data_IF_811488169652
#
_entry.id   IF_811488169652
#
_cell.length_a   1.000
_cell.length_b   1.000
_cell.length_c   1.000
_cell.angle_alpha   90.00
_cell.angle_beta   90.00
_cell.angle_gamma   90.00
#
_symmetry.space_group_name_H-M   'P 1'
#
loop_
_entity.id
_entity.type
_entity.pdbx_description
1 polymer ?
#
# COMPACT_ATOMS: atom_id res chain seq x y z
N UNK A 1 0.07 -21.47 13.74
CA UNK A 1 0.16 -20.84 12.46
C UNK A 1 -0.42 -21.44 11.25
N UNK A 2 -0.13 -22.48 10.84
CA UNK A 2 -0.36 -22.97 9.38
C UNK A 2 -1.82 -23.81 9.43
N UNK A 3 -1.87 -24.43 10.80
CA UNK A 3 -3.75 -24.71 11.36
C UNK A 3 -4.62 -23.21 11.68
N UNK A 4 -4.23 -22.30 11.50
CA UNK A 4 -5.40 -21.01 11.66
C UNK A 4 -5.37 -20.70 10.60
N UNK A 5 -4.40 -20.94 9.64
CA UNK A 5 -4.59 -20.23 8.21
C UNK A 5 -5.78 -21.72 7.84
N UNK A 6 -5.38 -22.42 7.79
CA UNK A 6 -6.15 -23.79 7.44
C UNK A 6 -7.89 -23.37 7.41
N UNK A 7 -8.48 -22.85 8.57
CA UNK A 7 -9.54 -22.42 9.60
C UNK A 7 -9.91 -21.18 8.73
N UNK A 8 -9.31 -20.01 8.21
CA UNK A 8 -9.32 -19.19 7.87
C UNK A 8 -10.30 -19.09 6.33
N UNK A 9 -9.02 -20.32 5.75
CA UNK A 9 -9.60 -20.14 4.48
C UNK A 9 -10.42 -21.18 4.37
N UNK A 10 -11.57 -21.87 4.97
CA UNK A 10 -12.86 -22.25 4.93
C UNK A 10 -13.85 -21.83 4.27
N UNK A 11 -14.90 -22.49 3.85
CA UNK A 11 -15.99 -21.80 2.80
C UNK A 11 -16.51 -21.07 4.23
N UNK A 12 -17.19 -19.45 3.49
CA UNK A 12 -18.07 -18.74 4.43
C UNK A 12 -19.32 -18.65 4.41
N UNK A 13 -19.49 -18.95 5.68
CA UNK A 13 -21.05 -19.58 5.87
C UNK A 13 -22.30 -18.82 5.04
N UNK A 14 -21.93 -17.12 4.92
CA UNK A 14 -23.00 -16.32 4.30
C UNK A 14 -22.78 -15.53 3.10
N UNK A 15 -22.62 -15.75 2.26
CA UNK A 15 -22.01 -15.11 1.09
C UNK A 15 -22.52 -13.28 1.25
N UNK A 16 -23.41 -12.86 1.75
CA UNK A 16 -24.29 -11.99 1.65
C UNK A 16 -23.45 -11.17 2.81
N UNK A 17 -23.40 -11.62 4.52
CA UNK A 17 -22.11 -10.97 5.21
C UNK A 17 -20.86 -11.03 5.06
N UNK A 18 -20.61 -11.88 4.31
CA UNK A 18 -19.04 -11.88 3.52
C UNK A 18 -18.80 -10.51 2.79
N UNK A 19 -19.79 -9.87 2.05
CA UNK A 19 -19.55 -8.71 1.46
C UNK A 19 -19.38 -7.96 1.78
N UNK A 20 -20.61 -7.66 2.31
CA UNK A 20 -20.88 -6.65 3.72
C UNK A 20 -19.68 -6.55 4.16
N UNK A 21 -19.27 -7.11 4.91
CA UNK A 21 -18.11 -6.73 5.89
C UNK A 21 -16.96 -6.72 4.85
N UNK A 22 -16.63 -7.08 4.10
CA UNK A 22 -15.36 -6.83 3.20
C UNK A 22 -15.49 -5.53 2.59
N UNK A 23 -16.34 -4.58 2.18
CA UNK A 23 -16.74 -3.35 1.70
C UNK A 23 -16.38 -2.57 3.32
N UNK A 24 -16.94 -3.23 4.43
CA UNK A 24 -16.56 -2.02 5.88
C UNK A 24 -15.36 -1.88 6.03
N UNK A 25 -14.60 -2.88 5.50
CA UNK A 25 -12.95 -2.94 5.93
C UNK A 25 -12.04 -2.55 4.77
N UNK A 26 -12.72 -2.25 3.46
CA UNK A 26 -12.53 -1.68 2.48
C UNK A 26 -12.21 -0.09 2.71
N UNK A 27 -13.78 0.19 3.36
CA UNK A 27 -13.81 1.59 3.66
C UNK A 27 -12.94 2.21 4.91
N UNK A 28 -12.85 1.51 5.98
CA UNK A 28 -12.04 1.67 7.31
C UNK A 28 -10.84 1.63 7.08
N UNK A 29 -10.27 0.72 6.62
CA UNK A 29 -8.79 0.58 6.15
C UNK A 29 -8.24 1.65 4.72
N UNK A 30 -8.79 0.93 3.84
CA UNK A 30 -8.82 1.90 2.69
C UNK A 30 -8.70 2.88 2.06
N UNK A 31 -10.15 3.58 2.86
CA UNK A 31 -10.47 5.10 2.84
C UNK A 31 -9.76 5.82 3.45
N UNK A 32 -9.85 5.44 4.78
CA UNK A 32 -8.94 6.22 6.07
C UNK A 32 -7.65 6.13 5.94
N UNK A 33 -6.69 5.26 5.11
CA UNK A 33 -5.08 5.30 4.72
C UNK A 33 -5.06 6.15 3.63
N UNK A 34 -5.66 6.46 2.58
CA UNK A 34 -5.98 7.30 1.50
C UNK A 34 -5.22 9.21 1.93
N UNK A 35 -5.14 9.67 3.63
CA UNK A 35 -4.85 11.18 3.84
C UNK A 35 -3.01 11.05 3.73
N UNK A 36 -2.76 9.43 4.79
CA UNK A 36 -1.09 9.18 4.92
C UNK A 36 -0.98 8.97 3.86
N UNK A 37 -1.33 7.91 2.86
CA UNK A 37 -0.94 7.69 1.37
C UNK A 37 -0.82 8.68 0.51
N UNK A 38 -1.28 10.05 0.23
CA UNK A 38 -1.50 11.20 -0.19
C UNK A 38 0.19 11.85 0.47
N UNK A 39 0.01 12.12 1.50
CA UNK A 39 1.14 13.31 2.39
C UNK A 39 2.16 12.17 2.19
N UNK A 40 2.25 11.38 2.52
CA UNK A 40 4.05 10.29 2.00
C UNK A 40 4.27 10.27 0.42
N UNK A 41 3.30 10.24 -0.02
CA UNK A 41 3.71 9.97 -1.72
C UNK A 41 3.93 10.84 -1.81
N UNK A 42 3.53 12.59 -1.74
CA UNK A 42 3.47 13.62 -2.53
C UNK A 42 5.23 13.91 -2.21
N UNK A 43 5.51 13.95 -0.79
CA UNK A 43 6.69 14.69 0.06
C UNK A 43 7.95 13.20 -0.44
N UNK A 44 7.76 11.88 -0.60
CA UNK A 44 8.44 10.98 -1.39
C UNK A 44 8.81 11.43 -2.66
N UNK A 45 8.04 12.04 -3.79
CA UNK A 45 8.19 12.70 -4.78
C UNK A 45 8.99 13.85 -4.90
N UNK A 46 8.31 14.79 -4.31
CA UNK A 46 9.11 15.68 -4.03
C UNK A 46 10.54 15.83 -4.03
N UNK A 47 11.00 15.02 -2.86
CA UNK A 47 12.28 14.72 -2.22
C UNK A 47 13.12 13.79 -3.57
N UNK A 48 12.68 12.87 -4.41
CA UNK A 48 13.35 11.86 -5.05
C UNK A 48 13.75 12.94 -6.26
N UNK A 49 12.62 14.05 -6.71
CA UNK A 49 12.79 14.71 -7.50
C UNK A 49 14.16 15.64 -7.28
N UNK A 50 13.99 16.47 -6.37
CA UNK A 50 15.30 17.25 -5.49
C UNK A 50 16.47 16.61 -5.52
N UNK A 51 16.52 15.37 -5.22
CA UNK A 51 17.54 14.25 -4.61
C UNK A 51 18.09 14.42 -6.16
N UNK A 52 17.56 14.10 -7.38
CA UNK A 52 17.96 13.58 -8.72
C UNK A 52 18.56 14.59 -9.22
N UNK A 53 18.03 16.22 -8.97
CA UNK A 53 18.04 17.36 -9.40
C UNK A 53 19.56 17.87 -8.91
N UNK A 54 20.08 17.73 -7.65
CA UNK A 54 21.23 17.84 -7.08
C UNK A 54 22.31 16.77 -7.58
N UNK A 55 21.76 15.43 -7.52
CA UNK A 55 22.81 14.38 -8.43
C UNK A 55 23.45 14.33 -9.81
N UNK A 56 22.38 14.64 -10.14
CA UNK A 56 22.66 14.79 -11.93
C UNK A 56 23.09 16.46 -12.45
N UNK A 57 23.97 16.82 -11.80
CA UNK A 57 24.68 18.12 -11.96
C UNK A 57 25.61 18.58 -13.54
N UNK A 58 26.31 17.08 -13.32
CA UNK A 58 27.11 17.01 -15.23
C UNK A 58 26.35 17.46 -16.37
N UNK A 59 27.15 18.71 -16.80
CA UNK A 59 27.00 19.15 -17.81
C UNK A 59 26.47 17.95 -19.45
N UNK A 60 27.15 16.59 -19.52
CA UNK A 60 27.11 15.79 -20.13
C UNK A 60 25.47 15.00 -20.01
N UNK A 61 24.47 14.93 -19.29
CA UNK A 61 23.43 14.49 -18.64
C UNK A 61 22.64 15.38 -19.22
N UNK A 62 21.32 14.99 -20.08
CA UNK A 62 20.45 15.40 -20.29
C UNK A 62 19.13 16.22 -19.54
N UNK A 63 18.86 17.00 -19.26
CA UNK A 63 18.02 17.49 -17.82
C UNK A 63 16.77 16.34 -18.13
N UNK A 64 16.02 16.15 -18.92
CA UNK A 64 14.89 15.35 -18.96
C UNK A 64 15.08 14.15 -18.35
N UNK A 65 16.38 13.66 -18.10
CA UNK A 65 16.81 12.27 -17.64
C UNK A 65 16.53 12.11 -16.04
N UNK A 66 16.33 13.30 -15.62
CA UNK A 66 15.86 13.47 -13.88
C UNK A 66 13.89 13.71 -13.71
N UNK A 67 13.26 14.02 -15.12
CA UNK A 67 12.00 13.40 -15.09
C UNK A 67 11.48 11.81 -15.18
N UNK A 68 12.08 11.30 -16.08
CA UNK A 68 12.42 9.48 -16.67
C UNK A 68 12.99 8.59 -15.36
N UNK A 69 14.18 9.56 -14.65
CA UNK A 69 14.31 8.85 -13.81
C UNK A 69 13.84 8.83 -12.28
N UNK A 70 13.05 9.76 -12.02
CA UNK A 70 11.76 10.22 -11.36
C UNK A 70 10.74 9.15 -11.06
N UNK A 71 9.97 8.98 -12.17
CA UNK A 71 8.82 8.56 -12.78
C UNK A 71 9.28 6.94 -12.38
N UNK A 72 10.88 6.20 -12.99
CA UNK A 72 11.05 4.97 -12.55
C UNK A 72 11.24 4.81 -11.54
N UNK A 73 12.14 5.79 -10.21
CA UNK A 73 12.06 5.05 -9.66
C UNK A 73 10.84 5.06 -8.63
N UNK A 74 9.62 5.99 -8.93
CA UNK A 74 8.38 6.15 -8.22
C UNK A 74 7.21 5.40 -8.66
N UNK A 75 7.43 4.71 -9.88
CA UNK A 75 6.42 3.78 -10.26
C UNK A 75 7.03 2.16 -9.53
N UNK A 76 8.29 1.75 -10.28
CA UNK A 76 8.98 0.40 -9.64
C UNK A 76 9.32 0.31 -7.80
N UNK A 77 9.30 1.36 -8.01
CA UNK A 77 10.26 1.00 -6.08
C UNK A 77 9.40 1.70 -5.25
N UNK A 78 9.11 3.03 -4.96
CA UNK A 78 8.26 3.77 -4.19
C UNK A 78 7.29 3.69 -3.72
N UNK A 79 6.54 3.43 -4.63
CA UNK A 79 4.64 3.10 -4.80
C UNK A 79 4.56 1.96 -4.11
N UNK A 80 4.88 0.83 -4.30
CA UNK A 80 4.49 -0.45 -3.83
C UNK A 80 5.63 -0.47 -2.15
N UNK A 81 6.66 -0.51 -2.34
CA UNK A 81 7.17 -0.71 -1.27
C UNK A 81 7.13 0.49 -0.06
N UNK A 82 7.72 1.53 -0.18
CA UNK A 82 6.93 2.39 0.73
C UNK A 82 5.56 2.48 1.63
N UNK A 83 4.52 2.24 0.88
CA UNK A 83 3.53 2.25 0.72
C UNK A 83 2.92 1.24 1.52
N UNK A 84 2.92 -0.13 0.88
CA UNK A 84 2.88 -1.36 1.61
C UNK A 84 3.95 -1.85 3.50
N UNK A 85 4.78 -0.75 3.30
CA UNK A 85 5.71 -0.48 4.52
C UNK A 85 4.47 0.40 5.37
N UNK A 86 4.27 1.57 4.98
CA UNK A 86 3.83 2.22 5.88
C UNK A 86 1.82 1.62 5.75
N UNK A 87 1.31 0.99 5.31
CA UNK A 87 0.15 0.40 5.79
C UNK A 87 0.12 -0.83 6.62
N UNK A 88 1.70 -1.74 6.05
CA UNK A 88 1.66 -2.66 7.56
C UNK A 88 2.17 -1.70 9.10
N UNK A 89 1.91 -1.10 9.22
CA UNK A 89 2.30 -0.15 10.36
C UNK A 89 0.93 -0.07 10.91
N UNK A 90 0.19 1.03 9.93
CA UNK A 90 -1.20 1.30 10.22
C UNK A 90 -2.14 -0.05 10.63
N UNK A 91 -2.42 -0.62 9.40
CA UNK A 91 -3.28 -1.91 9.66
C UNK A 91 -3.24 -3.34 10.41
N UNK A 92 -1.84 -3.22 10.71
CA UNK A 92 -1.36 -4.07 11.52
C UNK A 92 -1.71 -3.48 13.04
N UNK A 93 -1.16 -2.75 13.29
CA UNK A 93 -1.81 -1.55 15.05
C UNK A 93 -3.09 -1.96 14.90
N UNK A 94 -4.25 -1.77 13.35
CA UNK A 94 -5.75 -1.62 13.43
C UNK A 94 -6.25 -2.68 14.00
N UNK A 95 -5.58 -3.92 13.35
CA UNK A 95 -6.34 -4.99 13.78
C UNK A 95 -5.56 -6.00 14.97
N UNK A 96 -4.54 -5.56 14.99
CA UNK A 96 -3.99 -5.61 16.75
C UNK A 96 -5.16 -5.19 17.48
N UNK A 97 -5.21 -4.03 17.83
CA UNK A 97 -6.14 -3.71 18.44
C UNK A 97 -7.65 -3.78 18.81
N UNK A 98 -8.14 -3.80 17.53
CA UNK A 98 -9.65 -4.48 17.50
C UNK A 98 -9.58 -6.23 17.88
N UNK A 99 -8.76 -7.19 17.55
CA UNK A 99 -8.97 -8.15 17.98
C UNK A 99 -8.58 -8.15 18.92
N UNK A 100 -7.52 -7.31 20.05
CA UNK A 100 -7.43 -6.95 21.44
C UNK A 100 -8.51 -7.06 22.02
N UNK A 101 -9.10 -5.89 21.88
CA UNK A 101 -10.98 -5.52 22.16
C UNK A 101 -11.57 -6.45 22.17
N UNK A 102 -11.62 -7.25 21.42
CA UNK A 102 -12.39 -8.98 21.15
C UNK A 102 -12.23 -9.52 22.67
N UNK A 103 -11.43 -9.67 22.31
CA UNK A 103 -10.92 -10.47 23.53
C UNK A 103 -11.17 -10.46 24.82
N UNK A 104 -11.01 -9.18 24.89
CA UNK A 104 -10.86 -8.50 26.33
C UNK A 104 -12.26 -8.86 26.88
N UNK A 105 -13.17 -8.40 25.85
CA UNK A 105 -14.53 -8.34 25.95
C UNK A 105 -15.34 -9.77 25.87
N UNK A 106 -14.17 -11.04 25.74
CA UNK A 106 -14.77 -12.24 25.79
C UNK A 106 -15.60 -12.26 24.20
N UNK A 107 -15.83 -11.74 23.57
CA UNK A 107 -16.58 -11.64 21.99
C UNK A 107 -15.73 -13.19 20.80
N UNK A 108 -15.16 -13.16 21.50
CA UNK A 108 -14.58 -14.08 20.24
C UNK A 108 -14.80 -15.73 21.09
N UNK A 109 -14.89 -15.70 22.41
CA UNK A 109 -15.44 -17.01 22.94
C UNK A 109 -16.89 -16.91 23.17
N UNK A 110 -17.44 -15.96 22.89
CA UNK A 110 -18.85 -16.08 22.67
C UNK A 110 -19.38 -16.96 21.39
N UNK A 111 -18.51 -16.18 20.48
CA UNK A 111 -18.85 -16.71 18.66
C UNK A 111 -18.21 -18.20 18.57
N UNK A 112 -17.11 -18.39 19.51
CA UNK A 112 -16.89 -20.38 19.61
C UNK A 112 -17.95 -21.07 20.29
N UNK A 113 -18.40 -20.22 21.62
CA UNK A 113 -19.72 -21.38 21.80
C UNK A 113 -20.77 -21.45 21.19
N UNK A 114 -21.34 -20.75 20.06
CA UNK A 114 -22.15 -20.31 19.18
C UNK A 114 -21.65 -21.52 18.34
N UNK A 115 -20.67 -21.92 18.19
CA UNK A 115 -20.23 -22.81 16.62
C UNK A 115 -19.49 -21.84 15.61
N UNK A 116 -19.74 -20.83 15.80
CA UNK A 116 -19.27 -19.49 14.88
C UNK A 116 -17.79 -20.03 14.92
N UNK A 117 -17.20 -20.29 13.44
CA UNK A 117 -15.44 -19.87 13.62
C UNK A 117 -15.27 -18.57 13.68
N UNK A 118 -14.72 -18.11 14.60
CA UNK A 118 -14.29 -16.85 14.38
C UNK A 118 -13.05 -16.80 13.74
N UNK A 119 -12.25 -17.59 13.79
CA UNK A 119 -10.80 -17.04 12.44
C UNK A 119 -10.82 -16.64 11.30
N UNK A 120 -12.43 -17.75 10.64
CA UNK A 120 -13.00 -17.30 9.31
C UNK A 120 -13.52 -16.06 9.22
N UNK A 121 -14.77 -16.14 10.53
CA UNK A 121 -15.33 -14.66 10.25
C UNK A 121 -14.63 -12.64 10.40
N UNK A 122 -13.45 -13.05 11.43
CA UNK A 122 -12.91 -12.12 11.66
C UNK A 122 -11.69 -11.48 10.86
N UNK A 123 -10.98 -12.70 10.59
CA UNK A 123 -9.65 -12.59 9.85
C UNK A 123 -9.87 -12.54 7.91
N UNK A 124 -10.65 -13.46 7.37
CA UNK A 124 -10.89 -13.30 5.80
C UNK A 124 -11.62 -12.18 5.35
N UNK A 125 -12.42 -11.49 5.71
CA UNK A 125 -13.02 -10.27 5.40
C UNK A 125 -11.65 -8.93 5.62
N UNK A 126 -11.00 -9.32 6.34
CA UNK A 126 -9.93 -8.12 6.30
C UNK A 126 -8.71 -8.44 5.78
N UNK A 127 -8.72 -9.81 5.18
CA UNK A 127 -7.59 -10.00 4.20
C UNK A 127 -7.93 -9.50 2.97
N UNK A 128 -9.10 -10.11 2.40
CA UNK A 128 -9.65 -9.92 1.45
C UNK A 128 -10.02 -8.80 0.74
N UNK A 129 -10.55 -7.52 2.11
CA UNK A 129 -10.89 -6.10 1.90
C UNK A 129 -9.54 -5.51 1.49
N UNK A 130 -8.43 -5.52 2.69
CA UNK A 130 -7.07 -4.92 1.85
C UNK A 130 -6.25 -5.79 0.84
N UNK A 131 -6.23 -6.97 0.32
CA UNK A 131 -5.50 -7.15 -0.63
C UNK A 131 -6.48 -6.53 -1.92
N UNK A 132 -7.84 -6.51 -1.95
CA UNK A 132 -8.71 -5.93 -3.01
C UNK A 132 -8.25 -4.32 -3.07
N UNK A 133 -8.23 -3.73 -2.28
CA UNK A 133 -7.75 -2.35 -2.01
C UNK A 133 -6.23 -1.58 -2.50
N UNK A 134 -5.19 -2.61 -1.93
CA UNK A 134 -4.17 -2.09 -2.42
C UNK A 134 -3.59 -1.74 -3.93
N UNK A 135 -3.84 -2.54 -4.88
CA UNK A 135 -3.86 -1.90 -6.17
C UNK A 135 -4.45 -0.72 -6.44
N UNK A 136 -5.58 -0.19 -5.94
CA UNK A 136 -6.02 1.06 -6.11
C UNK A 136 -5.11 2.02 -5.39
N UNK A 137 -4.49 1.59 -4.07
CA UNK A 137 -3.93 2.39 -2.85
C UNK A 137 -2.85 2.70 -4.14
N UNK A 138 -2.07 1.69 -4.82
CA UNK A 138 -0.46 1.58 -5.15
C UNK A 138 -0.59 2.88 -6.52
N UNK A 139 -1.96 2.81 -7.21
CA UNK A 139 -1.86 3.76 -8.56
C UNK A 139 -2.38 4.81 -7.79
N UNK A 140 -2.75 5.40 -7.02
CA UNK A 140 -3.07 6.78 -6.33
C UNK A 140 -1.43 7.12 -6.00
N UNK A 141 -0.88 6.69 -4.90
CA UNK A 141 0.54 6.61 -4.68
C UNK A 141 1.27 6.92 -5.53
N UNK A 142 1.54 6.20 -7.02
CA UNK A 142 1.99 6.46 -8.13
C UNK A 142 1.51 8.17 -8.64
N UNK A 143 0.32 8.40 -9.26
CA UNK A 143 -0.06 9.63 -9.03
C UNK A 143 0.23 10.78 -8.17
N UNK A 144 0.10 10.69 -6.79
CA UNK A 144 0.65 12.10 -5.95
C UNK A 144 1.91 11.66 -5.77
N UNK A 145 2.57 10.81 -6.28
CA UNK A 145 4.21 11.06 -5.98
C UNK A 145 4.67 11.78 -7.13
N UNK A 146 4.62 11.33 -8.06
CA UNK A 146 4.42 12.07 -9.95
C UNK A 146 4.11 13.72 -9.96
N UNK A 147 3.18 13.92 -9.10
CA UNK A 147 2.30 15.45 -9.02
C UNK A 147 3.36 16.04 -8.29
N UNK A 148 4.12 15.42 -6.96
CA UNK A 148 4.42 15.76 -5.74
C UNK A 148 6.53 16.13 -6.41
N UNK A 149 6.80 15.29 -7.35
CA UNK A 149 7.80 15.60 -7.94
C UNK A 149 7.74 16.91 -8.82
N UNK A 150 6.34 16.81 -9.74
CA UNK A 150 6.39 18.63 -10.49
C UNK A 150 5.88 19.19 -9.67
N UNK A 151 5.81 19.55 -8.42
CA UNK A 151 5.80 20.73 -7.72
C UNK A 151 7.01 20.84 -6.75
N UNK A 152 8.19 20.14 -7.02
CA UNK A 152 9.22 19.87 -6.51
C UNK A 152 10.17 20.69 -7.89
N UNK A 153 9.98 20.98 -8.56
CA UNK A 153 10.49 21.13 -10.12
C UNK A 153 10.77 22.93 -9.79
N UNK A 154 9.69 23.78 -9.05
CA UNK A 154 9.88 24.84 -8.50
C UNK A 154 10.37 25.22 -7.21
N UNK A 155 11.22 24.50 -6.58
CA UNK A 155 12.19 24.31 -5.86
C UNK A 155 13.52 23.93 -6.50
N UNK A 156 13.37 23.32 -7.68
CA UNK A 156 14.56 22.75 -8.07
C UNK A 156 14.86 24.06 -9.09
N UNK A 157 16.55 25.03 -8.70
CA UNK A 157 16.59 25.72 -9.48
C UNK A 157 17.05 25.40 -11.15
N UNK A 158 17.00 24.38 -11.23
CA UNK A 158 18.08 23.68 -12.32
C UNK A 158 17.14 22.92 -13.39
N UNK A 159 15.86 22.43 -12.73
CA UNK A 159 14.60 21.63 -13.86
C UNK A 159 13.70 22.57 -13.81
N UNK A 160 13.38 22.83 -15.13
CA UNK A 160 12.33 23.08 -15.82
C UNK A 160 11.14 21.88 -16.13
N UNK A 161 9.75 22.79 -15.24
CA UNK A 161 8.28 22.17 -15.89
C UNK A 161 8.53 21.31 -17.18
N UNK A 162 9.18 21.78 -18.14
CA UNK A 162 9.10 21.09 -19.37
C UNK A 162 10.06 20.25 -19.55
N UNK A 163 11.22 20.55 -18.99
CA UNK A 163 12.05 19.02 -19.12
C UNK A 163 11.57 18.17 -18.19
N UNK A 164 11.09 18.03 -17.11
CA UNK A 164 10.38 16.75 -16.23
C UNK A 164 8.81 16.22 -16.96
N UNK A 165 7.83 17.10 -17.64
CA UNK A 165 7.14 16.55 -18.11
C UNK A 165 7.49 15.95 -19.47
N UNK A 166 8.38 16.43 -20.28
CA UNK A 166 9.20 15.51 -21.28
C UNK A 166 10.08 14.74 -20.60
N UNK A 167 10.68 14.21 -19.72
CA UNK A 167 11.01 13.14 -19.16
C UNK A 167 9.80 11.99 -18.68
N UNK A 168 8.76 12.65 -18.44
CA UNK A 168 8.01 11.50 -17.18
C UNK A 168 7.00 10.48 -19.15
N UNK A 169 7.21 11.54 -20.15
CA UNK A 169 6.37 11.00 -21.37
C UNK A 169 6.94 9.99 -22.36
N UNK A 170 8.69 10.27 -22.01
CA UNK A 170 9.67 9.67 -22.72
C UNK A 170 10.21 8.13 -22.48
N UNK A 171 9.67 7.32 -23.60
CA UNK A 171 9.97 5.73 -23.18
C UNK A 171 8.79 5.17 -22.17
N UNK A 172 7.71 6.12 -22.16
CA UNK A 172 6.37 5.35 -21.04
C UNK A 172 6.05 3.91 -21.58
N UNK A 173 6.53 2.40 -20.95
CA UNK A 173 6.34 1.36 -20.90
C UNK A 173 5.17 0.67 -19.87
N UNK A 174 3.64 0.95 -20.09
CA UNK A 174 2.38 0.88 -19.03
C UNK A 174 3.04 -0.90 -18.86
N UNK A 175 3.93 -1.56 -19.21
CA UNK A 175 4.26 -3.19 -18.12
C UNK A 175 4.84 -2.36 -16.51
N UNK A 176 4.95 -1.21 -16.55
CA UNK A 176 6.08 -1.26 -15.12
C UNK A 176 4.71 -0.63 -14.20
N UNK A 177 3.49 -0.56 -14.67
CA UNK A 177 2.42 0.19 -13.54
C UNK A 177 2.28 -1.44 -12.83
N UNK A 178 1.71 -2.50 -13.73
CA UNK A 178 1.81 -4.13 -13.93
C UNK A 178 2.21 -4.34 -12.60
N UNK A 179 3.95 -4.28 -13.02
CA UNK A 179 4.56 -5.43 -11.96
C UNK A 179 4.85 -4.46 -10.85
N UNK A 180 4.63 -3.49 -10.35
CA UNK A 180 4.51 -2.43 -9.24
C UNK A 180 2.81 -3.14 -8.77
N UNK A 181 2.12 -2.97 -9.21
CA UNK A 181 0.80 -3.51 -8.90
C UNK A 181 1.28 -5.27 -8.17
N UNK A 182 1.66 -5.61 -9.29
CA UNK A 182 1.54 -7.21 -8.46
C UNK A 182 2.98 -7.44 -7.51
N UNK A 183 3.83 -6.41 -7.43
CA UNK A 183 4.73 -6.02 -6.15
C UNK A 183 4.02 -5.66 -4.89
N UNK A 184 2.77 -5.03 -4.99
CA UNK A 184 2.22 -4.37 -4.22
C UNK A 184 1.50 -5.61 -3.23
N UNK A 185 0.73 -6.37 -4.38
CA UNK A 185 -0.02 -7.94 -4.23
C UNK A 185 1.12 -8.94 -2.93
N UNK A 186 1.82 -8.72 -3.78
CA UNK A 186 2.67 -9.95 -3.23
C UNK A 186 3.58 -9.87 -1.54
N UNK A 187 3.65 -8.34 -1.86
CA UNK A 187 3.64 -7.77 -0.38
C UNK A 187 2.44 -7.53 0.73
N UNK A 188 1.38 -7.32 0.10
CA UNK A 188 -0.27 -7.65 1.22
C UNK A 188 0.05 -8.95 1.53
N UNK A 189 0.07 -9.94 0.86
CA UNK A 189 0.14 -11.93 1.15
C UNK A 189 1.16 -11.77 2.11
N UNK A 190 2.53 -10.96 2.14
CA UNK A 190 3.92 -11.19 3.10
C UNK A 190 3.43 -10.61 4.36
N UNK A 191 2.42 -9.62 4.48
CA UNK A 191 2.40 -9.32 5.60
C UNK A 191 1.04 -9.65 6.49
N UNK A 192 0.32 -10.09 5.93
CA UNK A 192 -0.37 -11.42 6.30
C UNK A 192 -0.35 -12.74 6.70
N UNK A 193 1.21 -13.33 6.26
CA UNK A 193 1.47 -14.34 6.01
C UNK A 193 2.63 -14.34 6.99
N UNK A 194 3.04 -13.44 7.30
CA UNK A 194 4.05 -13.26 8.62
C UNK A 194 3.82 -13.20 10.32
N UNK A 195 4.32 -14.39 10.90
CA UNK A 195 3.56 -14.53 12.28
C UNK A 195 3.99 -13.53 12.91
N UNK A 196 3.57 -13.23 13.79
CA UNK A 196 3.69 -12.19 15.13
C UNK A 196 4.84 -12.62 16.05
N UNK A 197 5.79 -12.15 16.39
CA UNK A 197 6.77 -12.40 17.37
C UNK A 197 6.03 -13.29 18.52
N UNK A 198 4.55 -12.76 19.18
CA UNK A 198 3.82 -13.16 19.92
C UNK A 198 3.43 -14.77 19.85
N UNK A 199 3.41 -15.60 18.34
CA UNK A 199 3.17 -16.81 18.46
C UNK A 199 3.93 -17.21 18.52
N UNK A 200 5.42 -16.70 18.89
CA UNK A 200 6.32 -17.83 19.54
C UNK A 200 6.20 -17.83 21.11
N UNK A 201 5.78 -17.57 21.70
CA UNK A 201 5.83 -17.72 22.99
C UNK A 201 4.20 -18.64 23.77
#
# INVERSE_FOLDING_TARGET
YTQLMGRVFTLPMRWRMFHRSVLREVYSLGVGSMWIVFIISFFIGAVITIQLSINMTSPLIPRFTIGYSSREIMILEFSSTVMCLILSGKVGSSIASELGTMRVTEQIDAMEIMGVNSANFLILPKIVGFMSFIPVLSIFSMATGIYGGYVACDFAQSLSHQDYIYGLQLYFTPSYVGHSIVKSLVYACLLYTSPSPRDRQ
#
